data_IF_460740977657
#
_entry.id   IF_460740977657
#
_cell.length_a   1.000
_cell.length_b   1.000
_cell.length_c   1.000
_cell.angle_alpha   90.00
_cell.angle_beta   90.00
_cell.angle_gamma   90.00
#
_symmetry.space_group_name_H-M   'P 1'
#
loop_
_entity.id
_entity.type
_entity.pdbx_description
1 polymer ?
#
# COMPACT_ATOMS: atom_id res chain seq x y z
N UNK A 1 8.54 -34.81 -1.77
CA UNK A 1 9.41 -33.62 -1.53
C UNK A 1 8.90 -32.55 -2.07
N UNK A 2 8.20 -32.00 -0.92
CA UNK A 2 7.39 -30.25 -1.32
C UNK A 2 8.19 -29.50 -1.16
N UNK A 3 9.31 -28.84 -2.14
CA UNK A 3 10.53 -27.59 -1.83
C UNK A 3 9.26 -27.11 -1.10
N UNK A 4 9.56 -25.77 0.62
CA UNK A 4 8.93 -24.70 0.83
C UNK A 4 9.18 -23.87 0.29
N UNK A 5 8.44 -23.56 -1.11
CA UNK A 5 8.54 -22.32 -1.74
C UNK A 5 8.78 -21.30 -1.35
N UNK A 6 9.94 -20.66 -0.92
CA UNK A 6 10.08 -19.38 -0.92
C UNK A 6 9.15 -18.26 -1.77
N UNK A 7 8.43 -17.50 -0.78
CA UNK A 7 7.62 -16.54 -0.59
C UNK A 7 7.82 -15.35 -1.98
N UNK A 8 8.05 -16.07 -3.43
CA UNK A 8 8.42 -15.25 -4.51
C UNK A 8 7.45 -14.00 -4.67
N UNK A 9 7.58 -12.39 -4.51
CA UNK A 9 6.87 -11.60 -4.45
C UNK A 9 5.92 -11.48 -5.59
N UNK A 10 4.78 -11.56 -5.78
CA UNK A 10 3.93 -11.50 -7.47
C UNK A 10 4.49 -10.02 -8.14
N UNK A 11 4.81 -9.93 -9.59
CA UNK A 11 4.74 -8.90 -10.04
C UNK A 11 4.01 -7.22 -9.00
N UNK A 12 2.85 -8.09 -8.89
CA UNK A 12 1.86 -6.84 -8.38
C UNK A 12 2.65 -6.36 -6.47
N UNK A 13 3.02 -7.24 -6.20
CA UNK A 13 3.60 -6.88 -5.00
C UNK A 13 5.09 -5.94 -4.69
N UNK A 14 5.97 -6.70 -5.81
CA UNK A 14 7.16 -5.76 -6.71
C UNK A 14 6.69 -4.11 -6.70
N UNK A 15 5.53 -4.23 -7.84
CA UNK A 15 5.22 -3.19 -8.22
C UNK A 15 4.71 -1.91 -6.85
N UNK A 16 3.95 -2.52 -5.89
CA UNK A 16 3.72 -1.68 -4.67
C UNK A 16 4.92 -1.33 -3.97
N UNK A 17 5.75 -2.39 -3.65
CA UNK A 17 7.37 -2.29 -3.16
C UNK A 17 7.89 -0.77 -3.48
N UNK A 18 8.23 -0.84 -4.47
CA UNK A 18 8.95 0.06 -5.62
C UNK A 18 7.82 1.42 -5.49
N UNK A 19 6.79 1.72 -5.49
CA UNK A 19 5.58 2.77 -5.42
C UNK A 19 6.25 2.95 -4.00
N UNK A 20 5.73 2.46 -2.82
CA UNK A 20 6.29 2.47 -1.56
C UNK A 20 8.07 3.26 -1.24
N UNK A 21 8.72 2.73 -2.12
CA UNK A 21 10.00 3.33 -1.89
C UNK A 21 10.32 4.71 -2.96
N UNK A 22 9.76 4.94 -4.05
CA UNK A 22 9.32 6.21 -4.75
C UNK A 22 8.46 7.00 -3.47
N UNK A 23 7.72 6.94 -2.74
CA UNK A 23 6.94 7.72 -1.63
C UNK A 23 7.98 8.28 -0.91
N UNK A 24 8.56 7.59 -0.32
CA UNK A 24 9.54 7.74 0.52
C UNK A 24 10.52 8.18 0.15
N UNK A 25 11.59 8.46 -0.82
CA UNK A 25 12.25 9.50 -1.53
C UNK A 25 11.82 10.63 -1.82
N UNK A 26 10.43 10.97 -2.80
CA UNK A 26 10.13 11.73 -3.12
C UNK A 26 10.00 12.74 -1.66
N UNK A 27 9.00 11.99 -0.27
CA UNK A 27 9.23 13.06 1.03
C UNK A 27 10.29 13.26 1.32
N UNK A 28 11.26 12.37 1.40
CA UNK A 28 12.69 12.80 1.74
C UNK A 28 13.19 14.27 0.92
N UNK A 29 13.51 14.11 -0.57
CA UNK A 29 13.72 15.02 -0.95
C UNK A 29 12.55 16.68 -0.71
N UNK A 30 11.36 16.73 -0.79
CA UNK A 30 10.50 17.92 -0.07
C UNK A 30 10.79 18.16 0.78
N UNK A 31 11.53 17.20 2.06
CA UNK A 31 11.66 17.50 3.60
C UNK A 31 13.59 18.17 3.30
N UNK A 32 13.95 18.06 2.16
CA UNK A 32 15.32 18.78 2.25
C UNK A 32 15.32 19.97 1.93
N UNK A 33 13.77 19.88 0.61
CA UNK A 33 13.65 21.41 -0.10
C UNK A 33 13.29 22.27 0.88
N UNK A 34 11.80 21.71 2.07
CA UNK A 34 11.35 22.95 3.07
C UNK A 34 12.53 23.37 3.74
N UNK A 35 13.30 22.49 4.13
CA UNK A 35 14.29 23.36 5.16
C UNK A 35 15.18 24.51 4.99
N UNK A 36 14.17 25.68 5.25
CA UNK A 36 14.95 27.34 5.18
C UNK A 36 16.26 27.33 5.34
N UNK A 37 16.57 28.35 4.77
CA UNK A 37 18.50 28.94 4.62
C UNK A 37 19.11 28.24 3.26
N UNK A 38 20.52 28.97 3.41
CA UNK A 38 21.11 28.48 2.47
C UNK A 38 21.64 27.00 2.19
N UNK A 39 21.39 26.14 1.48
CA UNK A 39 21.23 24.75 1.31
C UNK A 39 23.31 24.32 1.47
N UNK A 40 24.04 23.06 2.34
CA UNK A 40 25.24 23.10 2.55
C UNK A 40 25.34 22.12 1.18
N UNK A 41 26.40 22.13 1.06
CA UNK A 41 27.32 21.37 -0.15
C UNK A 41 26.86 19.71 0.11
N UNK A 42 26.35 18.95 1.44
CA UNK A 42 26.19 18.29 1.84
C UNK A 42 24.49 17.83 0.80
N UNK A 43 23.95 18.65 1.72
CA UNK A 43 22.49 18.88 1.35
C UNK A 43 22.16 18.81 -0.27
N UNK A 44 23.09 19.52 -0.90
CA UNK A 44 23.19 19.75 -2.43
C UNK A 44 22.93 18.15 -3.03
N UNK A 45 24.25 17.43 -2.76
CA UNK A 45 24.65 15.90 -2.96
C UNK A 45 23.53 15.47 -2.75
N UNK A 46 22.68 15.23 -2.21
CA UNK A 46 21.62 14.77 -1.07
C UNK A 46 20.37 14.69 -1.97
N UNK A 47 20.46 15.88 -2.44
CA UNK A 47 19.02 15.94 -3.38
C UNK A 47 19.40 15.47 -4.61
N UNK A 48 20.34 16.20 -4.92
CA UNK A 48 21.14 15.42 -6.19
C UNK A 48 20.71 13.62 -6.74
N UNK A 49 21.42 12.56 -5.41
CA UNK A 49 20.87 11.64 -5.45
C UNK A 49 19.51 11.03 -5.31
N UNK A 50 18.99 11.61 -4.52
CA UNK A 50 17.80 11.44 -4.11
C UNK A 50 16.92 11.61 -5.59
N UNK A 51 16.84 13.05 -6.57
CA UNK A 51 16.72 12.89 -7.99
C UNK A 51 17.31 11.97 -8.76
N UNK A 52 18.07 11.30 -8.71
CA UNK A 52 18.44 10.13 -9.62
C UNK A 52 18.16 9.00 -9.34
N UNK A 53 17.93 8.76 -7.73
CA UNK A 53 17.07 7.41 -7.50
C UNK A 53 15.01 7.92 -8.00
N UNK A 54 15.01 8.97 -7.50
CA UNK A 54 13.63 8.98 -7.89
C UNK A 54 13.30 8.68 -9.62
N UNK A 55 14.54 9.25 -10.24
CA UNK A 55 13.90 9.02 -11.72
C UNK A 55 14.30 7.70 -11.78
N UNK A 56 14.97 6.82 -11.07
CA UNK A 56 15.61 5.13 -11.33
C UNK A 56 13.56 4.32 -10.86
N UNK A 57 13.43 4.88 -9.61
CA UNK A 57 11.96 4.00 -9.14
C UNK A 57 11.18 4.75 -9.97
N UNK A 58 10.89 5.60 -10.50
CA UNK A 58 9.50 5.83 -12.03
C UNK A 58 9.77 5.20 -12.81
N UNK A 59 10.82 4.62 -13.42
CA UNK A 59 11.04 3.42 -14.51
C UNK A 59 11.03 1.94 -13.69
N UNK A 60 11.33 2.29 -13.09
CA UNK A 60 11.22 0.73 -12.31
C UNK A 60 9.54 0.54 -12.24
N UNK A 61 8.94 1.48 -11.54
CA UNK A 61 7.34 1.61 -11.11
C UNK A 61 6.33 1.16 -12.31
N UNK A 62 7.06 2.15 -13.58
CA UNK A 62 6.12 1.87 -14.60
C UNK A 62 6.47 0.81 -15.36
N UNK A 63 7.58 0.72 -15.26
CA UNK A 63 8.12 -1.61 -16.23
C UNK A 63 6.92 -2.61 -14.57
N UNK A 64 7.01 -2.30 -13.86
CA UNK A 64 6.39 -3.09 -12.70
C UNK A 64 5.08 -3.05 -12.84
N UNK A 65 4.40 -2.21 -13.36
CA UNK A 65 2.90 -1.87 -13.43
C UNK A 65 2.43 -2.58 -14.92
N UNK A 66 3.67 -2.68 -15.74
CA UNK A 66 3.51 -3.34 -17.50
C UNK A 66 3.18 -4.60 -17.15
N UNK A 67 4.64 -5.16 -16.03
CA UNK A 67 4.06 -6.23 -16.34
C UNK A 67 2.72 -7.26 -15.37
N UNK A 68 2.54 -6.25 -14.67
CA UNK A 68 1.25 -6.49 -13.73
C UNK A 68 0.30 -6.30 -15.07
N UNK A 69 -0.10 -5.59 -15.49
CA UNK A 69 -1.22 -6.03 -16.94
C UNK A 69 -0.64 -7.21 -18.29
N UNK A 70 0.50 -7.30 -18.46
CA UNK A 70 0.99 -8.03 -19.40
C UNK A 70 1.17 -9.00 -19.37
N UNK A 71 1.97 -10.17 -18.37
CA UNK A 71 2.75 -10.82 -17.92
C UNK A 71 1.62 -11.93 -17.37
N UNK A 72 1.41 -13.12 -17.54
CA UNK A 72 0.85 -14.49 -16.75
C UNK A 72 1.66 -14.21 -15.16
N UNK A 73 0.52 -14.99 -14.40
CA UNK A 73 0.70 -14.81 -13.05
C UNK A 73 1.13 -13.96 -12.73
N UNK A 74 0.92 -12.59 -12.97
CA UNK A 74 1.40 -11.17 -12.01
C UNK A 74 0.65 -11.29 -11.13
N UNK A 75 -0.31 -11.50 -10.64
CA UNK A 75 -0.88 -11.87 -9.57
C UNK A 75 -1.57 -13.13 -8.65
N UNK A 76 -1.42 -13.02 -7.26
CA UNK A 76 -1.40 -14.10 -6.49
C UNK A 76 -2.95 -14.61 -6.76
N UNK A 77 -3.37 -15.91 -6.73
CA UNK A 77 -4.76 -16.34 -6.21
C UNK A 77 -5.40 -16.01 -5.41
N UNK A 78 -4.36 -16.31 -3.83
CA UNK A 78 -4.87 -15.65 -2.68
C UNK A 78 -5.38 -14.55 -2.89
N UNK A 79 -5.13 -13.13 -3.28
CA UNK A 79 -5.43 -12.06 -3.41
C UNK A 79 -6.48 -11.54 -4.14
N UNK A 80 -6.90 -12.42 -5.57
CA UNK A 80 -8.00 -12.94 -6.00
C UNK A 80 -9.48 -12.46 -5.35
N UNK A 81 -8.97 -13.55 -4.37
CA UNK A 81 -10.51 -14.11 -3.48
C UNK A 81 -10.48 -13.45 -2.02
N UNK A 82 -9.33 -12.49 -1.94
CA UNK A 82 -9.69 -11.45 -0.36
C UNK A 82 -9.84 -9.90 -1.11
N UNK A 83 -9.87 -9.89 -2.37
CA UNK A 83 -9.67 -8.51 -2.48
C UNK A 83 -11.12 -7.77 -2.67
N UNK A 84 -12.31 -8.41 -2.30
CA UNK A 84 -13.80 -7.73 -2.38
C UNK A 84 -13.93 -7.89 -3.50
N UNK A 85 -13.68 -8.72 -4.85
CA UNK A 85 -13.83 -8.34 -6.26
C UNK A 85 -15.04 -9.07 -6.44
N UNK A 86 -15.87 -8.20 -7.62
CA UNK A 86 -17.26 -8.87 -8.13
C UNK A 86 -17.00 -10.42 -8.67
N UNK A 87 -18.08 -11.90 -8.91
CA UNK A 87 -17.45 -12.62 -9.80
C UNK A 87 -16.98 -12.60 -10.82
N UNK A 88 -17.19 -11.44 -11.81
CA UNK A 88 -16.85 -11.14 -13.18
C UNK A 88 -15.43 -11.25 -13.17
N UNK A 89 -15.06 -10.47 -11.97
CA UNK A 89 -13.46 -9.52 -12.06
C UNK A 89 -12.36 -10.78 -11.35
N UNK A 90 -13.02 -11.55 -10.78
CA UNK A 90 -12.30 -13.02 -10.13
C UNK A 90 -12.12 -13.93 -11.53
N UNK A 91 -13.06 -13.97 -11.86
CA UNK A 91 -13.29 -14.89 -13.33
C UNK A 91 -12.11 -14.39 -14.47
N UNK A 92 -12.24 -12.80 -14.95
CA UNK A 92 -11.64 -12.43 -15.71
C UNK A 92 -10.25 -12.46 -14.97
N UNK A 93 -9.91 -12.10 -13.62
CA UNK A 93 -8.92 -12.27 -13.46
C UNK A 93 -7.76 -13.87 -12.95
N UNK A 94 -8.28 -14.83 -12.62
CA UNK A 94 -8.13 -16.25 -12.58
C UNK A 94 -7.79 -16.89 -14.06
N UNK A 95 -8.59 -16.33 -15.09
CA UNK A 95 -8.53 -16.84 -16.54
C UNK A 95 -7.42 -15.76 -17.28
N UNK A 96 -6.96 -14.79 -16.81
CA UNK A 96 -5.79 -13.96 -16.84
C UNK A 96 -4.51 -14.63 -16.55
N UNK A 97 -4.77 -15.02 -15.44
CA UNK A 97 -3.35 -16.57 -15.40
C UNK A 97 -2.60 -16.87 -16.43
N UNK A 98 -3.64 -17.15 -17.59
CA UNK A 98 -3.32 -18.45 -18.35
C UNK A 98 -3.46 -17.96 -19.62
N UNK A 99 -4.66 -16.62 -19.89
CA UNK A 99 -4.95 -16.92 -21.06
C UNK A 99 -4.65 -15.35 -21.52
N UNK A 100 -4.33 -14.96 -22.82
CA UNK A 100 -4.30 -13.39 -23.14
C UNK A 100 -5.71 -12.80 -23.33
N UNK A 101 -6.24 -11.46 -23.15
CA UNK A 101 -7.35 -10.52 -23.34
C UNK A 101 -8.32 -10.97 -24.45
N UNK A 102 -7.50 -11.17 -25.81
CA UNK A 102 -8.11 -11.95 -27.14
C UNK A 102 -9.35 -13.20 -26.38
N UNK A 103 -8.20 -14.23 -26.01
CA UNK A 103 -8.65 -15.55 -25.72
C UNK A 103 -9.82 -15.79 -24.66
N UNK A 104 -9.63 -15.09 -23.65
CA UNK A 104 -11.03 -14.42 -22.48
C UNK A 104 -12.31 -13.38 -22.83
N UNK A 105 -11.53 -12.71 -23.93
CA UNK A 105 -12.82 -12.30 -25.07
C UNK A 105 -13.91 -13.17 -25.50
N UNK A 106 -12.84 -13.99 -26.32
CA UNK A 106 -13.48 -15.10 -27.27
C UNK A 106 -14.36 -16.00 -26.15
N UNK A 107 -13.86 -16.51 -24.90
CA UNK A 107 -14.58 -17.23 -24.10
C UNK A 107 -15.30 -16.98 -23.68
N UNK A 108 -15.37 -15.75 -23.27
CA UNK A 108 -16.61 -14.77 -22.45
C UNK A 108 -17.54 -14.15 -23.24
N UNK A 109 -17.68 -14.05 -24.52
CA UNK A 109 -18.28 -13.06 -25.64
C UNK A 109 -18.05 -11.62 -25.41
N UNK A 110 -16.88 -11.39 -24.66
CA UNK A 110 -16.56 -10.47 -24.89
C UNK A 110 -15.59 -9.50 -25.43
N UNK A 111 -15.56 -8.19 -25.90
CA UNK A 111 -14.42 -7.32 -26.61
C UNK A 111 -13.30 -7.72 -25.72
N UNK A 112 -11.66 -7.45 -26.45
CA UNK A 112 -10.71 -7.80 -25.72
C UNK A 112 -10.50 -6.56 -24.71
N UNK A 113 -10.86 -5.19 -25.26
CA UNK A 113 -11.09 -3.99 -24.84
C UNK A 113 -12.18 -4.09 -23.38
N UNK A 114 -13.06 -4.51 -23.10
CA UNK A 114 -13.81 -4.45 -22.19
C UNK A 114 -12.85 -5.50 -20.80
N UNK A 115 -12.21 -6.48 -21.44
CA UNK A 115 -11.40 -7.74 -20.92
C UNK A 115 -10.83 -6.72 -19.84
N UNK A 116 -9.76 -5.89 -20.90
CA UNK A 116 -8.34 -5.08 -20.27
C UNK A 116 -8.82 -4.36 -19.55
N UNK A 117 -9.95 -3.54 -19.71
CA UNK A 117 -10.82 -2.60 -18.56
C UNK A 117 -11.07 -3.03 -17.21
N UNK A 118 -12.18 -4.25 -17.02
CA UNK A 118 -12.30 -4.83 -16.12
C UNK A 118 -10.95 -5.94 -15.33
N UNK A 119 -9.96 -6.09 -16.14
CA UNK A 119 -9.14 -6.48 -15.46
C UNK A 119 -8.30 -5.55 -15.19
N UNK A 120 -7.63 -4.26 -15.30
CA UNK A 120 -7.26 -3.10 -14.98
C UNK A 120 -8.18 -2.54 -13.56
N UNK A 121 -8.82 -2.59 -13.85
CA UNK A 121 -9.75 -2.37 -12.41
C UNK A 121 -10.00 -3.38 -11.48
N UNK A 122 -9.50 -4.84 -11.67
CA UNK A 122 -9.45 -5.44 -10.37
C UNK A 122 -8.30 -5.30 -10.15
N UNK A 123 -7.34 -5.09 -10.48
CA UNK A 123 -5.82 -4.75 -10.43
C UNK A 123 -5.81 -4.01 -9.09
N UNK A 124 -6.50 -2.43 -9.93
CA UNK A 124 -6.50 -1.17 -8.42
C UNK A 124 -7.47 -1.94 -7.53
N UNK A 125 -8.56 -2.59 -7.73
CA UNK A 125 -8.62 -3.03 -6.31
C UNK A 125 -7.85 -3.91 -5.61
N UNK A 126 -7.37 -4.81 -5.78
CA UNK A 126 -5.78 -5.46 -5.32
C UNK A 126 -4.93 -5.23 -4.65
N UNK A 127 -4.50 -3.99 -5.55
CA UNK A 127 -3.53 -2.93 -5.14
C UNK A 127 -3.98 -2.71 -4.02
N UNK A 128 -5.15 -1.74 -3.91
CA UNK A 128 -5.86 -0.89 -3.00
C UNK A 128 -5.87 -2.02 -1.24
N UNK A 129 -6.07 -2.99 -1.69
CA UNK A 129 -6.17 -4.28 -0.56
C UNK A 129 -4.96 -4.25 0.09
N UNK A 130 -3.83 -4.85 -1.20
CA UNK A 130 -2.51 -5.04 -0.78
C UNK A 130 -1.74 -3.94 0.31
N UNK A 131 -2.23 -2.69 -0.31
CA UNK A 131 -1.44 -1.21 0.17
C UNK A 131 -2.08 -1.25 1.36
N UNK A 132 -3.33 -1.35 1.97
CA UNK A 132 -4.29 -1.15 3.02
C UNK A 132 -3.71 -2.73 4.03
N UNK A 133 -3.34 -3.74 3.59
CA UNK A 133 -2.78 -4.76 4.26
C UNK A 133 -1.29 -4.44 4.78
N UNK A 134 -0.32 -4.05 4.03
CA UNK A 134 1.08 -3.58 4.40
C UNK A 134 1.23 -2.47 4.92
N UNK A 135 0.31 -1.37 5.22
CA UNK A 135 0.20 0.03 6.22
C UNK A 135 -0.13 -0.61 7.75
N UNK A 136 -0.23 -1.59 7.73
CA UNK A 136 -0.68 -2.45 9.40
C UNK A 136 -1.54 -1.52 9.79
N UNK A 137 -2.65 -1.01 8.89
CA UNK A 137 -3.66 -0.08 8.68
C UNK A 137 -5.18 -0.76 8.84
N UNK A 138 -5.81 -0.37 9.97
CA UNK A 138 -6.92 -1.08 10.15
C UNK A 138 -8.25 -0.64 9.28
N UNK A 139 -8.73 -1.81 8.41
CA UNK A 139 -9.71 -1.64 7.73
C UNK A 139 -10.68 -1.25 7.92
N UNK A 140 -11.90 -0.40 7.64
CA UNK A 140 -13.02 -0.20 7.80
C UNK A 140 -12.90 1.01 8.44
N UNK A 141 -11.55 1.75 9.22
CA UNK A 141 -11.54 2.95 9.60
C UNK A 141 -11.86 4.45 8.64
N UNK A 142 -12.67 5.79 8.88
CA UNK A 142 -12.59 6.75 7.95
C UNK A 142 -11.34 7.43 8.59
N UNK A 143 -10.92 8.64 7.43
CA UNK A 143 -9.81 9.25 7.88
C UNK A 143 -9.54 9.71 9.11
N UNK A 144 -10.48 9.89 9.61
CA UNK A 144 -10.33 11.24 10.81
C UNK A 144 -10.14 9.70 11.93
N UNK A 145 -10.45 8.22 12.20
CA UNK A 145 -10.27 7.25 12.78
C UNK A 145 -9.08 6.60 12.76
N UNK A 146 -8.49 6.94 11.49
CA UNK A 146 -6.99 6.33 11.61
C UNK A 146 -6.02 7.65 11.77
N UNK A 147 -6.31 8.87 11.62
CA UNK A 147 -5.61 9.74 12.55
C UNK A 147 -5.42 9.68 14.00
N UNK A 148 -6.25 9.01 14.58
CA UNK A 148 -6.84 9.11 15.96
C UNK A 148 -6.02 7.86 16.74
N UNK A 149 -6.29 6.28 15.33
CA UNK A 149 -5.30 5.55 15.25
C UNK A 149 -3.92 5.41 15.64
N UNK A 150 -3.32 6.17 14.65
CA UNK A 150 -1.94 6.14 14.60
C UNK A 150 -1.39 6.84 15.80
N UNK A 151 -1.85 7.72 16.24
CA UNK A 151 -1.84 8.66 17.53
C UNK A 151 -1.50 7.70 18.57
N UNK A 152 -2.54 6.92 18.81
CA UNK A 152 -2.63 6.16 19.87
C UNK A 152 -1.49 5.05 19.60
N UNK A 153 -1.23 4.23 18.24
CA UNK A 153 -0.40 3.08 18.16
C UNK A 153 1.02 3.82 18.46
N UNK A 154 1.82 5.14 18.16
CA UNK A 154 2.72 5.79 18.66
C UNK A 154 2.33 6.48 20.34
N UNK A 155 2.06 6.25 20.89
CA UNK A 155 1.85 5.64 22.38
C UNK A 155 1.18 6.98 23.54
N UNK A 156 0.60 8.15 22.16
CA UNK A 156 0.17 9.68 22.67
C UNK A 156 -1.34 9.15 23.84
N UNK A 157 -1.19 10.25 24.85
CA UNK A 157 -2.60 10.23 25.36
C UNK A 157 -3.77 10.74 25.03
N UNK A 158 -4.70 10.56 25.45
CA UNK A 158 -6.24 11.06 24.48
C UNK A 158 -6.10 12.62 24.77
N UNK A 159 -5.36 12.86 25.26
CA UNK A 159 -5.04 14.49 25.75
C UNK A 159 -4.06 15.19 24.61
N UNK A 160 -3.12 14.69 24.49
CA UNK A 160 -2.27 15.05 23.50
C UNK A 160 -2.93 14.70 21.78
N UNK A 161 -3.72 13.71 22.07
CA UNK A 161 -4.11 13.30 20.84
C UNK A 161 -5.34 14.59 19.95
N UNK A 162 -6.36 14.75 21.81
CA UNK A 162 -7.10 15.76 21.24
C UNK A 162 -6.16 17.38 21.08
N UNK A 163 -5.36 17.59 21.87
CA UNK A 163 -4.57 19.02 21.78
C UNK A 163 -4.16 18.89 20.01
N UNK A 164 -3.18 17.99 19.55
CA UNK A 164 -3.08 17.87 18.28
C UNK A 164 -3.91 17.67 17.19
N UNK A 165 -5.18 17.03 17.21
CA UNK A 165 -6.09 17.22 16.70
C UNK A 165 -7.14 18.27 16.38
N UNK A 166 -6.80 19.03 17.51
CA UNK A 166 -7.96 20.39 17.50
C UNK A 166 -9.36 19.71 18.38
N UNK A 167 -9.78 18.63 18.64
CA UNK A 167 -11.13 18.22 19.20
C UNK A 167 -10.93 17.73 20.57
N UNK A 168 -12.16 17.89 21.28
CA UNK A 168 -12.74 17.59 22.45
C UNK A 168 -11.59 15.76 22.80
N UNK A 169 -11.52 15.85 24.34
CA UNK A 169 -11.12 14.55 24.41
C UNK A 169 -11.95 13.32 24.77
N UNK A 170 -13.54 14.23 24.90
CA UNK A 170 -14.31 12.98 24.57
C UNK A 170 -15.03 12.53 23.58
N UNK A 171 -14.55 13.84 22.34
CA UNK A 171 -14.52 13.08 20.85
C UNK A 171 -14.02 11.97 20.55
N UNK A 172 -12.20 12.42 21.24
CA UNK A 172 -11.46 11.21 20.55
C UNK A 172 -11.65 10.31 21.91
N UNK A 173 -12.20 10.08 22.80
CA UNK A 173 -12.52 8.40 23.98
C UNK A 173 -13.86 7.65 22.80
N UNK A 174 -14.53 8.59 22.14
CA UNK A 174 -15.45 8.40 21.44
C UNK A 174 -15.34 7.68 20.17
N UNK A 175 -14.42 8.51 19.76
CA UNK A 175 -13.75 7.58 18.37
C UNK A 175 -13.18 6.42 18.79
N UNK A 176 -12.16 6.54 19.56
CA UNK A 176 -11.44 5.40 20.08
C UNK A 176 -12.16 4.23 20.03
N UNK A 177 -12.97 4.48 20.57
CA UNK A 177 -14.51 3.20 21.36
C UNK A 177 -15.16 2.69 19.56
N UNK A 178 -15.32 3.60 19.27
CA UNK A 178 -15.92 3.15 17.25
C UNK A 178 -15.11 2.83 17.06
N UNK A 179 -13.43 2.87 17.02
CA UNK A 179 -12.18 2.07 16.57
C UNK A 179 -12.57 0.40 16.78
N UNK A 180 -12.15 0.59 18.27
CA UNK A 180 -12.10 -0.83 18.76
C UNK A 180 -13.29 -1.62 18.03
N UNK A 181 -14.62 -1.07 18.07
CA UNK A 181 -15.69 -1.89 18.12
C UNK A 181 -15.25 -2.34 16.49
N UNK A 182 -15.00 -1.36 15.38
CA UNK A 182 -14.80 -1.74 13.93
C UNK A 182 -13.60 -2.77 13.71
N UNK A 183 -12.84 -3.09 14.67
CA UNK A 183 -12.02 -4.00 14.63
C UNK A 183 -11.56 -5.01 15.34
N UNK A 184 -12.89 -5.41 16.26
CA UNK A 184 -12.92 -6.49 17.06
C UNK A 184 -11.78 -6.26 18.12
N UNK A 185 -11.28 -5.76 18.59
CA UNK A 185 -10.46 -5.82 19.70
C UNK A 185 -10.51 -4.70 20.69
N UNK A 186 -10.46 -5.29 21.90
CA UNK A 186 -10.51 -4.66 23.04
C UNK A 186 -9.27 -3.83 23.19
N UNK A 187 -8.30 -4.40 23.31
CA UNK A 187 -6.84 -2.85 23.30
C UNK A 187 -6.15 -2.93 22.19
N UNK A 188 -6.18 -1.73 21.41
CA UNK A 188 -5.46 -1.10 20.18
C UNK A 188 -3.64 -1.40 20.46
N UNK A 189 -3.38 -1.94 20.07
CA UNK A 189 -1.26 -2.38 19.53
C UNK A 189 -0.70 -1.52 20.05
N UNK A 190 0.00 -1.41 20.53
CA UNK A 190 1.20 -0.10 20.86
C UNK A 190 1.92 -0.61 20.19
N UNK A 191 3.06 0.56 19.39
CA UNK A 191 3.95 0.47 18.37
C UNK A 191 5.10 -0.09 19.69
N UNK A 192 5.41 -1.22 20.16
CA UNK A 192 6.51 -1.89 20.92
C UNK A 192 7.38 -1.71 19.97
N UNK A 193 8.49 -0.15 20.17
CA UNK A 193 10.20 -0.23 19.90
C UNK A 193 10.64 -1.96 20.23
N UNK A 194 11.02 -2.43 19.53
CA UNK A 194 11.73 -3.56 18.74
C UNK A 194 13.00 -3.17 19.52
N UNK A 195 13.39 -3.30 20.78
CA UNK A 195 15.07 -3.13 21.27
C UNK A 195 15.89 -3.91 20.83
N UNK A 196 15.81 -3.59 19.08
CA UNK A 196 17.20 -4.83 18.80
C UNK A 196 17.71 -3.64 17.65
N UNK A 197 18.52 -2.44 17.68
CA UNK A 197 19.67 -2.21 17.02
C UNK A 197 20.73 -0.97 18.37
N UNK A 198 20.66 -1.69 19.31
CA UNK A 198 22.13 -1.42 19.82
C UNK A 198 23.17 -3.11 20.59
N UNK A 199 23.61 -3.57 18.98
CA UNK A 199 24.63 -4.09 18.95
C UNK A 199 25.10 -4.35 17.38
N UNK A 200 25.82 -4.10 16.86
CA UNK A 200 27.23 -4.14 15.94
C UNK A 200 27.86 -2.72 15.78
#
# INVERSE_FOLDING_TARGET
>A
MHATGGNWSSWLDMSIEYRESKNKINRYRQQLREQGGQKTAEEMVLLELAGSMESDLNKMTAEMENRVLYQFQAIDEKDIQLAGLTERQKEIALLRQRYSYTEIGKMLGMAPSSVFSIYRDTITKIKKYKMAQMQDQPHGLGNRQLQIYFLQKEGKSNSEIAEELGISINTVKTQIRIIKQKLGVNKLPKISCREDCAHF
#
